data_IF_812239735161
#
_entry.id   IF_812239735161
#
_cell.length_a   1.000
_cell.length_b   1.000
_cell.length_c   1.000
_cell.angle_alpha   90.00
_cell.angle_beta   90.00
_cell.angle_gamma   90.00
#
_symmetry.space_group_name_H-M   'P 1'
#
loop_
_entity.id
_entity.type
_entity.pdbx_description
1 polymer ?
#
# COMPACT_ATOMS: atom_id res chain seq x y z
N UNK A 1 51.10 20.47 -2.09
CA UNK A 1 50.72 19.65 -1.00
C UNK A 1 49.23 19.57 -1.17
N UNK A 2 48.02 19.33 -2.54
CA UNK A 2 47.36 19.67 -2.61
C UNK A 2 46.43 18.68 -3.49
N UNK A 3 47.03 17.46 -4.01
CA UNK A 3 47.44 16.55 -4.75
C UNK A 3 47.07 15.15 -4.06
N UNK A 4 47.27 14.85 -3.04
CA UNK A 4 47.35 13.77 -2.25
C UNK A 4 46.04 12.84 -1.78
N UNK A 5 44.87 14.05 -1.47
CA UNK A 5 43.76 13.75 -0.72
C UNK A 5 42.53 13.10 -1.56
N UNK A 6 42.86 13.41 -2.82
CA UNK A 6 42.05 13.09 -3.89
C UNK A 6 42.17 11.44 -4.25
N UNK A 7 43.43 11.09 -4.04
CA UNK A 7 43.85 9.12 -4.43
C UNK A 7 43.35 8.18 -3.05
N UNK A 8 42.77 8.92 -2.05
CA UNK A 8 42.26 7.94 -1.19
C UNK A 8 40.72 8.04 -1.24
N UNK A 9 40.11 8.53 -1.50
CA UNK A 9 38.67 8.28 -1.73
C UNK A 9 37.75 6.97 -2.47
N UNK A 10 38.81 6.89 -3.76
CA UNK A 10 38.66 5.96 -4.82
C UNK A 10 39.01 4.53 -4.44
N UNK A 11 39.49 4.05 -3.16
CA UNK A 11 39.65 2.60 -2.48
C UNK A 11 39.09 2.04 -1.88
N UNK A 12 37.71 2.61 -1.40
CA UNK A 12 36.51 2.16 -0.82
C UNK A 12 35.39 1.62 -1.53
N UNK A 13 35.70 1.31 -2.77
CA UNK A 13 34.79 0.76 -3.72
C UNK A 13 34.88 -0.98 -3.77
N UNK A 14 35.11 -1.32 -2.61
CA UNK A 14 34.83 -3.19 -2.24
C UNK A 14 33.63 -3.61 -3.07
N UNK A 15 34.30 -4.20 -4.63
CA UNK A 15 33.06 -4.98 -5.33
C UNK A 15 32.69 -6.14 -4.43
N UNK A 16 31.84 -6.24 -3.88
CA UNK A 16 31.40 -7.35 -3.20
C UNK A 16 30.64 -8.27 -4.46
N UNK A 17 31.77 -9.32 -4.95
CA UNK A 17 31.56 -9.91 -6.06
C UNK A 17 30.56 -10.88 -5.25
N UNK A 18 28.95 -11.17 -5.35
CA UNK A 18 28.20 -12.01 -4.71
C UNK A 18 28.88 -13.78 -5.86
N UNK A 19 28.93 -14.56 -5.05
CA UNK A 19 29.07 -15.73 -5.97
C UNK A 19 27.85 -16.43 -6.15
N UNK A 20 27.57 -16.41 -7.57
CA UNK A 20 26.38 -16.77 -8.42
C UNK A 20 26.02 -18.36 -8.22
N UNK A 21 25.30 -19.12 -7.51
CA UNK A 21 25.00 -20.45 -7.71
C UNK A 21 24.30 -20.65 -8.65
N UNK A 22 24.40 -21.84 -9.56
CA UNK A 22 23.69 -22.28 -10.97
C UNK A 22 23.52 -23.73 -11.08
N UNK A 23 22.22 -24.22 -11.33
CA UNK A 23 21.71 -25.61 -11.84
C UNK A 23 20.96 -25.58 -12.86
N UNK A 24 20.96 -26.35 -13.60
CA UNK A 24 20.38 -27.30 -14.64
C UNK A 24 19.42 -27.86 -14.03
N UNK A 25 18.06 -27.37 -14.55
CA UNK A 25 16.81 -27.62 -14.31
C UNK A 25 15.80 -28.92 -15.51
N UNK A 26 15.34 -29.54 -14.92
CA UNK A 26 14.55 -30.31 -16.50
C UNK A 26 13.16 -30.32 -15.78
N UNK A 27 11.89 -30.05 -16.43
CA UNK A 27 10.75 -29.28 -16.17
C UNK A 27 10.32 -30.56 -16.66
N UNK A 28 9.07 -31.36 -16.41
CA UNK A 28 8.31 -32.57 -16.96
C UNK A 28 6.84 -32.45 -16.06
N UNK A 29 5.93 -32.41 -16.83
CA UNK A 29 4.85 -32.70 -16.54
C UNK A 29 3.75 -34.29 -16.33
N UNK A 30 2.77 -34.23 -15.60
CA UNK A 30 2.23 -35.54 -15.37
C UNK A 30 1.22 -35.76 -16.49
N UNK A 31 1.03 -36.88 -17.58
CA UNK A 31 0.29 -37.01 -18.36
C UNK A 31 0.17 -35.98 -19.61
N UNK A 32 1.64 -35.63 -20.00
CA UNK A 32 1.77 -34.33 -21.37
C UNK A 32 0.66 -35.12 -22.17
N UNK A 33 -0.47 -34.29 -22.66
CA UNK A 33 -1.30 -33.95 -24.07
C UNK A 33 -0.43 -33.99 -25.28
N UNK A 34 -0.94 -33.54 -26.56
CA UNK A 34 -0.40 -33.81 -28.03
C UNK A 34 0.47 -32.24 -28.08
N UNK A 35 0.18 -31.12 -27.00
CA UNK A 35 0.17 -29.87 -26.95
C UNK A 35 1.06 -29.67 -25.74
N UNK A 36 2.78 -29.49 -26.34
CA UNK A 36 3.72 -29.15 -25.02
C UNK A 36 3.60 -27.92 -24.28
N UNK A 37 3.41 -28.15 -22.69
CA UNK A 37 3.04 -27.35 -21.87
C UNK A 37 4.10 -26.43 -21.14
N UNK A 38 3.84 -24.76 -21.37
CA UNK A 38 4.29 -23.73 -21.10
C UNK A 38 4.63 -23.25 -19.48
N UNK A 39 5.78 -23.82 -19.13
CA UNK A 39 5.71 -23.08 -17.56
C UNK A 39 6.43 -21.84 -17.12
N UNK A 40 5.91 -21.28 -16.53
CA UNK A 40 6.55 -20.14 -15.80
C UNK A 40 6.89 -20.23 -14.69
N UNK A 41 8.60 -19.57 -14.68
CA UNK A 41 9.32 -19.84 -13.16
C UNK A 41 9.69 -18.64 -12.61
N UNK A 42 9.03 -18.85 -11.12
CA UNK A 42 9.19 -17.69 -10.10
C UNK A 42 10.15 -18.10 -9.05
N UNK A 43 11.04 -17.13 -8.79
CA UNK A 43 11.69 -17.27 -7.32
C UNK A 43 11.04 -16.37 -6.23
N UNK A 44 11.23 -17.11 -5.11
CA UNK A 44 10.41 -15.69 -3.90
C UNK A 44 11.32 -14.93 -3.92
N UNK A 45 12.37 -14.71 -4.13
CA UNK A 45 13.22 -13.76 -3.65
C UNK A 45 13.61 -12.51 -5.20
N UNK A 46 13.62 -12.80 -6.35
CA UNK A 46 13.52 -12.45 -7.49
C UNK A 46 11.99 -12.53 -8.38
N UNK A 47 10.83 -13.04 -7.95
CA UNK A 47 10.03 -12.71 -9.00
C UNK A 47 10.06 -13.55 -10.09
N UNK A 48 9.48 -13.14 -10.68
CA UNK A 48 9.63 -13.69 -12.13
C UNK A 48 11.07 -14.00 -12.77
N UNK A 49 10.86 -14.99 -13.50
CA UNK A 49 12.27 -15.32 -13.86
C UNK A 49 12.41 -15.55 -15.28
N UNK A 50 11.50 -16.50 -16.08
CA UNK A 50 11.47 -16.86 -17.63
C UNK A 50 10.33 -18.19 -17.41
N UNK A 51 10.05 -18.23 -18.78
CA UNK A 51 8.83 -19.00 -18.82
C UNK A 51 9.83 -20.12 -20.04
N UNK A 52 9.42 -21.73 -19.77
CA UNK A 52 10.00 -22.43 -20.64
C UNK A 52 8.86 -23.06 -21.01
N UNK A 53 9.39 -24.13 -21.55
CA UNK A 53 8.54 -25.63 -22.57
C UNK A 53 9.21 -26.55 -21.64
N UNK A 54 8.11 -27.78 -21.94
CA UNK A 54 7.82 -28.80 -21.43
C UNK A 54 9.30 -29.89 -21.69
N UNK A 55 9.97 -30.20 -21.00
CA UNK A 55 11.38 -31.22 -21.62
C UNK A 55 12.89 -29.60 -21.40
N UNK A 56 12.42 -28.85 -21.78
CA UNK A 56 13.76 -28.01 -22.04
C UNK A 56 14.56 -27.85 -20.86
N UNK A 57 15.71 -28.18 -20.62
CA UNK A 57 16.76 -27.47 -19.73
C UNK A 57 16.63 -25.99 -19.36
N UNK A 58 16.88 -25.65 -18.33
CA UNK A 58 16.89 -24.43 -17.77
C UNK A 58 18.11 -24.39 -16.43
N UNK A 59 18.10 -23.09 -16.75
CA UNK A 59 19.54 -23.06 -15.71
C UNK A 59 19.26 -21.78 -14.57
N UNK A 60 18.80 -22.13 -13.69
CA UNK A 60 18.31 -21.12 -12.71
C UNK A 60 19.62 -20.84 -11.73
N UNK A 61 19.34 -19.95 -11.85
CA UNK A 61 20.46 -18.93 -10.69
C UNK A 61 20.42 -18.07 -9.43
N UNK A 62 20.74 -18.44 -8.02
CA UNK A 62 20.80 -17.88 -6.51
C UNK A 62 22.13 -17.38 -6.07
N UNK A 63 21.60 -16.32 -5.44
CA UNK A 63 22.54 -15.62 -4.71
C UNK A 63 23.50 -16.67 -3.12
N UNK A 64 21.79 -17.16 -2.68
CA UNK A 64 22.01 -18.30 -1.73
C UNK A 64 21.97 -19.69 -2.13
N UNK A 65 23.03 -20.49 -1.34
CA UNK A 65 22.87 -21.97 -1.32
C UNK A 65 21.92 -22.22 -1.48
N UNK A 66 20.66 -22.10 -0.89
CA UNK A 66 19.26 -22.80 -1.20
C UNK A 66 17.98 -21.63 -1.19
N UNK A 67 17.57 -21.85 -2.21
CA UNK A 67 16.61 -21.02 -2.84
C UNK A 67 15.14 -21.65 -3.23
N UNK A 68 13.98 -20.98 -3.11
CA UNK A 68 12.56 -21.24 -3.32
C UNK A 68 12.27 -21.09 -4.97
N UNK A 69 11.76 -21.72 -5.59
CA UNK A 69 11.07 -21.21 -7.04
C UNK A 69 9.59 -22.13 -7.26
N UNK A 70 8.85 -21.43 -7.98
CA UNK A 70 7.54 -21.41 -8.25
C UNK A 70 7.28 -21.77 -9.17
N UNK A 71 6.75 -23.14 -9.68
CA UNK A 71 6.38 -23.54 -10.81
C UNK A 71 5.27 -23.20 -11.64
N UNK A 72 4.42 -22.44 -11.96
CA UNK A 72 3.31 -22.81 -12.80
C UNK A 72 2.84 -22.73 -13.98
N UNK A 73 1.93 -23.44 -14.59
CA UNK A 73 1.51 -24.02 -15.87
C UNK A 73 -0.06 -22.98 -15.39
N UNK A 74 -0.80 -23.29 -16.81
CA UNK A 74 -2.02 -23.10 -17.13
C UNK A 74 -3.31 -24.40 -16.48
N UNK A 75 -2.49 -25.14 -17.15
CA UNK A 75 -3.03 -26.53 -16.80
C UNK A 75 -2.52 -27.57 -16.22
N UNK A 76 -1.79 -27.09 -15.43
CA UNK A 76 -1.18 -28.29 -14.65
C UNK A 76 -1.13 -27.85 -13.22
N UNK A 77 -0.87 -28.12 -12.21
CA UNK A 77 -1.01 -27.59 -10.83
C UNK A 77 0.23 -26.91 -9.91
N UNK A 78 0.28 -25.42 -9.63
CA UNK A 78 1.51 -24.81 -9.22
C UNK A 78 2.24 -25.49 -8.59
N UNK A 79 3.57 -25.77 -8.29
CA UNK A 79 4.24 -26.43 -7.37
C UNK A 79 5.27 -25.33 -6.82
N UNK A 80 5.60 -25.39 -5.41
CA UNK A 80 7.07 -24.87 -5.12
C UNK A 80 7.83 -25.68 -4.46
N UNK A 81 8.60 -25.45 -5.00
CA UNK A 81 10.41 -26.24 -4.94
C UNK A 81 11.82 -25.28 -4.37
N UNK A 82 12.05 -25.88 -2.62
CA UNK A 82 13.30 -25.33 -2.67
C UNK A 82 14.44 -26.18 -3.48
N UNK A 83 15.47 -25.71 -3.93
CA UNK A 83 16.38 -26.10 -5.30
C UNK A 83 17.54 -25.68 -4.07
N UNK A 84 18.37 -27.09 -3.90
CA UNK A 84 20.17 -26.67 -3.51
C UNK A 84 20.59 -26.58 -4.35
N UNK A 85 21.50 -25.33 -4.41
CA UNK A 85 22.11 -25.01 -5.61
C UNK A 85 24.05 -25.20 -5.25
N UNK A 86 24.17 -26.43 -4.19
CA UNK A 86 25.19 -26.97 -3.75
C UNK A 86 25.32 -28.31 -4.45
N UNK A 87 24.34 -28.98 -5.27
CA UNK A 87 24.63 -29.81 -5.90
C UNK A 87 24.57 -30.04 -7.36
N UNK A 88 25.46 -30.19 -7.99
CA UNK A 88 25.59 -30.20 -9.55
C UNK A 88 25.13 -31.20 -9.82
N UNK A 89 23.87 -31.42 -9.57
CA UNK A 89 23.40 -32.51 -10.17
C UNK A 89 22.05 -32.13 -11.26
N UNK A 90 21.80 -32.89 -12.52
CA UNK A 90 20.36 -31.96 -13.10
C UNK A 90 19.43 -32.15 -12.06
N UNK A 91 18.63 -31.85 -11.88
CA UNK A 91 17.21 -31.39 -10.91
C UNK A 91 16.14 -31.90 -12.29
N UNK A 92 15.60 -33.01 -11.85
CA UNK A 92 14.13 -33.30 -12.24
C UNK A 92 13.13 -32.76 -11.60
N UNK A 93 12.30 -31.86 -12.41
CA UNK A 93 11.32 -31.68 -11.53
C UNK A 93 9.94 -31.59 -12.17
N UNK A 94 8.50 -32.62 -11.50
CA UNK A 94 7.72 -32.81 -12.17
C UNK A 94 6.62 -32.01 -11.71
N UNK A 95 5.49 -31.72 -12.20
CA UNK A 95 4.13 -30.62 -12.21
C UNK A 95 3.60 -31.55 -12.15
N UNK A 96 2.53 -32.35 -11.13
CA UNK A 96 1.04 -32.70 -11.51
C UNK A 96 -0.02 -32.17 -12.20
N UNK A 97 -0.59 -33.18 -12.77
CA UNK A 97 -1.71 -32.44 -13.71
C UNK A 97 -3.01 -32.02 -12.18
N UNK A 98 -3.50 -31.20 -12.74
CA UNK A 98 -4.71 -30.43 -12.21
C UNK A 98 -5.82 -31.15 -12.06
N UNK A 99 -5.76 -31.74 -10.99
CA UNK A 99 -7.07 -32.37 -10.67
C UNK A 99 -8.22 -31.25 -10.23
N UNK A 100 -9.22 -31.18 -11.32
CA UNK A 100 -10.36 -30.01 -11.49
C UNK A 100 -11.17 -30.33 -9.83
N UNK A 101 -10.60 -29.86 -8.47
CA UNK A 101 -11.74 -29.80 -7.80
C UNK A 101 -12.07 -28.50 -8.15
N UNK A 102 -12.87 -27.69 -8.24
CA UNK A 102 -13.37 -26.46 -8.20
C UNK A 102 -13.41 -25.71 -7.50
N UNK A 103 -12.81 -25.12 -6.91
CA UNK A 103 -12.35 -24.33 -5.38
C UNK A 103 -11.98 -23.09 -6.05
N UNK A 104 -12.83 -21.76 -6.43
CA UNK A 104 -12.64 -20.94 -7.16
C UNK A 104 -11.16 -20.24 -6.94
N UNK A 105 -10.15 -20.19 -7.92
CA UNK A 105 -8.74 -20.08 -7.91
C UNK A 105 -9.58 -18.20 -8.39
N UNK A 106 -9.41 -17.29 -7.49
CA UNK A 106 -9.03 -16.05 -7.46
C UNK A 106 -8.11 -15.70 -7.46
N UNK A 107 -7.84 -15.38 -9.58
CA UNK A 107 -6.53 -14.92 -10.17
C UNK A 107 -7.08 -13.35 -9.85
N UNK A 108 -6.19 -13.26 -8.50
CA UNK A 108 -5.46 -11.95 -8.31
C UNK A 108 -4.81 -11.29 -9.27
N UNK A 109 -5.35 -11.09 -11.04
CA UNK A 109 -4.84 -10.29 -12.12
C UNK A 109 -4.89 -9.16 -11.50
N UNK A 110 -3.91 -7.79 -11.41
CA UNK A 110 -3.90 -6.66 -10.57
C UNK A 110 -4.94 -5.74 -11.96
N UNK A 111 -6.15 -6.04 -12.39
CA UNK A 111 -7.18 -5.41 -12.88
C UNK A 111 -7.35 -4.37 -11.84
N UNK A 112 -6.79 -3.55 -12.40
CA UNK A 112 -7.55 -1.87 -11.81
C UNK A 112 -9.18 -2.22 -12.14
N UNK A 113 -10.01 -2.21 -11.34
CA UNK A 113 -11.26 -2.36 -11.55
C UNK A 113 -11.97 -1.05 -11.25
N UNK A 114 -12.66 -0.79 -11.77
CA UNK A 114 -13.49 0.61 -11.95
C UNK A 114 -14.07 0.92 -10.23
N UNK A 115 -14.72 -0.51 -9.82
CA UNK A 115 -14.64 -0.31 -8.85
C UNK A 115 -13.76 -1.52 -7.45
N UNK A 116 -12.90 -0.92 -7.12
CA UNK A 116 -11.74 -1.72 -5.92
C UNK A 116 -12.48 -1.49 -4.37
N UNK A 117 -13.93 -2.36 -4.34
CA UNK A 117 -14.64 -2.37 -3.47
C UNK A 117 -14.93 -3.93 -3.12
N UNK A 118 -14.40 -4.13 -1.81
CA UNK A 118 -14.92 -5.74 -1.26
C UNK A 118 -15.44 -5.36 0.08
N UNK A 119 -15.87 -6.26 0.78
CA UNK A 119 -16.05 -6.82 1.96
C UNK A 119 -14.94 -6.68 2.96
N UNK A 120 -15.25 -6.79 4.17
CA UNK A 120 -14.20 -7.19 4.85
C UNK A 120 -14.43 -8.38 5.24
N UNK A 121 -13.58 -9.44 6.06
CA UNK A 121 -13.80 -11.23 6.28
C UNK A 121 -14.71 -11.23 7.46
N UNK A 122 -15.53 -12.01 7.90
CA UNK A 122 -16.16 -12.20 8.74
C UNK A 122 -15.69 -11.89 9.81
N UNK A 123 -14.42 -12.30 10.03
CA UNK A 123 -13.28 -12.11 11.20
C UNK A 123 -12.68 -11.58 11.40
N UNK A 124 -12.02 -10.58 11.59
CA UNK A 124 -10.29 -10.09 11.24
C UNK A 124 -9.75 -10.13 12.96
N UNK A 125 -9.04 -10.51 13.49
CA UNK A 125 -8.34 -10.51 14.90
C UNK A 125 -9.33 -10.62 15.62
N UNK A 126 -9.83 -10.06 16.64
CA UNK A 126 -10.64 -10.00 17.74
C UNK A 126 -12.10 -9.46 17.34
N UNK A 127 -12.26 -8.62 15.92
CA UNK A 127 -13.27 -8.13 15.70
C UNK A 127 -14.18 -9.01 15.00
N UNK A 128 -15.95 -8.75 14.96
CA UNK A 128 -16.49 -10.08 14.51
C UNK A 128 -17.34 -8.87 13.71
N UNK A 129 -16.92 -9.13 11.93
CA UNK A 129 -17.63 -8.29 11.06
C UNK A 129 -19.01 -9.00 10.33
N UNK A 130 -19.13 -10.63 10.96
CA UNK A 130 -20.08 -11.51 10.21
C UNK A 130 -21.49 -10.84 9.83
N UNK A 131 -22.17 -10.89 8.41
CA UNK A 131 -23.58 -10.55 8.71
C UNK A 131 -23.97 -9.00 8.97
N UNK A 132 -22.51 -8.01 8.93
CA UNK A 132 -22.26 -6.66 9.25
C UNK A 132 -22.21 -6.03 8.13
N UNK A 133 -22.80 -4.89 7.71
CA UNK A 133 -22.35 -3.92 6.74
C UNK A 133 -20.81 -3.03 6.60
N UNK A 134 -19.86 -3.66 5.96
CA UNK A 134 -18.56 -3.04 5.89
C UNK A 134 -18.38 -2.96 4.35
N UNK A 135 -17.70 -2.37 4.25
CA UNK A 135 -16.90 -1.61 2.77
C UNK A 135 -15.70 -1.57 2.13
N UNK A 136 -14.49 -2.01 1.71
CA UNK A 136 -13.18 -1.80 1.62
C UNK A 136 -12.89 -0.95 0.71
N UNK A 137 -12.37 -0.59 0.26
CA UNK A 137 -11.57 0.01 -0.87
C UNK A 137 -10.27 0.08 -0.93
N UNK A 138 -9.92 -1.01 -2.18
CA UNK A 138 -8.40 -1.12 -2.03
C UNK A 138 -7.88 0.10 -3.09
N UNK A 139 -7.32 1.12 -2.05
CA UNK A 139 -6.48 2.10 -2.54
C UNK A 139 -5.48 1.54 -3.83
N UNK A 140 -4.99 1.27 -3.51
CA UNK A 140 -3.84 0.84 -5.28
C UNK A 140 -4.77 0.18 -6.48
N UNK A 141 -5.78 -0.10 -6.36
CA UNK A 141 -6.65 -0.71 -7.14
C UNK A 141 -7.50 0.49 -7.60
N UNK A 142 -7.48 1.81 -7.00
CA UNK A 142 -8.00 2.69 -7.33
C UNK A 142 -7.73 3.67 -8.38
N UNK A 143 -8.58 4.56 -9.20
CA UNK A 143 -8.11 5.24 -10.18
C UNK A 143 -8.22 6.61 -9.65
N UNK A 144 -8.42 6.32 -8.21
CA UNK A 144 -8.26 8.19 -7.98
C UNK A 144 -6.44 8.65 -7.98
N UNK A 145 -6.78 10.10 -7.81
CA UNK A 145 -5.49 10.85 -7.79
C UNK A 145 -4.90 10.52 -6.03
N UNK A 146 -3.93 9.10 -5.84
CA UNK A 146 -3.37 9.30 -5.01
C UNK A 146 -2.66 10.45 -3.98
N UNK A 147 -1.42 11.71 -5.03
CA UNK A 147 -1.03 12.40 -5.04
C UNK A 147 -1.24 12.97 -4.14
N UNK A 148 -2.56 14.35 -4.51
CA UNK A 148 -3.45 14.84 -4.18
C UNK A 148 -4.09 14.71 -2.74
N UNK A 149 -4.11 13.56 -2.40
CA UNK A 149 -5.03 12.49 -1.35
C UNK A 149 -6.74 12.86 -1.85
N UNK A 150 -7.39 12.84 -3.18
CA UNK A 150 -8.62 13.27 -3.48
C UNK A 150 -10.27 12.47 -2.64
N UNK A 151 -10.02 12.99 -1.75
CA UNK A 151 -11.10 11.85 -1.32
C UNK A 151 -12.35 11.71 -1.65
N UNK A 152 -12.71 12.28 -2.43
CA UNK A 152 -13.79 12.48 -3.32
C UNK A 152 -13.53 11.32 -4.58
N UNK A 153 -12.67 11.12 -5.10
CA UNK A 153 -12.54 10.33 -5.95
C UNK A 153 -11.89 9.28 -5.56
N UNK A 154 -11.34 8.74 -3.84
CA UNK A 154 -11.26 7.99 -3.35
C UNK A 154 -12.52 7.15 -2.39
N UNK A 155 -13.57 7.76 -2.08
CA UNK A 155 -14.98 7.65 -1.73
C UNK A 155 -15.80 7.10 -2.69
N UNK A 156 -15.38 7.62 -3.59
CA UNK A 156 -16.83 7.70 -4.82
C UNK A 156 -17.63 6.73 -4.83
N UNK A 157 -16.95 5.31 -4.87
CA UNK A 157 -17.52 4.03 -4.66
C UNK A 157 -18.64 3.70 -3.54
N UNK A 158 -18.45 4.36 -2.48
CA UNK A 158 -19.71 4.30 -1.28
C UNK A 158 -20.60 4.67 -1.24
N UNK A 159 -21.88 4.26 -1.68
CA UNK A 159 -22.54 4.78 -1.15
C UNK A 159 -22.97 5.33 0.03
N UNK A 160 -23.71 6.54 0.19
CA UNK A 160 -24.53 7.74 1.14
C UNK A 160 -23.32 8.22 2.07
N UNK A 161 -21.86 8.43 1.74
CA UNK A 161 -20.95 9.06 1.67
C UNK A 161 -21.33 10.61 1.04
N UNK A 162 -21.49 11.58 2.18
CA UNK A 162 -21.33 12.95 2.06
C UNK A 162 -19.91 13.45 2.16
N UNK A 163 -19.00 14.06 0.68
CA UNK A 163 -17.77 14.32 0.96
C UNK A 163 -17.28 15.76 0.48
N UNK A 164 -16.82 16.62 1.34
CA UNK A 164 -16.22 17.69 0.73
C UNK A 164 -14.94 18.01 0.37
N UNK A 165 -14.64 18.86 -0.05
CA UNK A 165 -12.85 18.52 -0.30
C UNK A 165 -12.96 20.70 -0.22
N UNK A 166 -12.23 21.11 1.11
CA UNK A 166 -12.16 22.48 1.46
C UNK A 166 -10.40 22.40 1.30
N UNK A 167 -9.70 21.66 0.75
CA UNK A 167 -8.17 21.90 0.42
C UNK A 167 -7.82 20.94 -0.89
N UNK A 168 -6.58 21.94 -1.63
CA UNK A 168 -6.22 21.07 -2.98
C UNK A 168 -5.51 20.05 -2.09
N UNK A 169 -5.03 19.65 -1.19
CA UNK A 169 -3.78 18.79 -0.93
C UNK A 169 -4.58 17.44 -0.21
N UNK A 170 -5.97 17.50 0.14
CA UNK A 170 -6.50 16.73 0.80
C UNK A 170 -5.67 16.73 2.32
N UNK A 171 -5.23 17.32 2.93
CA UNK A 171 -4.92 17.53 4.64
C UNK A 171 -5.63 17.08 5.64
N UNK A 172 -7.15 17.60 4.90
CA UNK A 172 -8.17 17.14 6.04
C UNK A 172 -9.17 16.27 5.71
N UNK A 173 -9.88 15.59 5.89
CA UNK A 173 -10.91 14.32 5.02
C UNK A 173 -12.13 15.42 5.89
N UNK A 174 -13.00 15.55 5.40
CA UNK A 174 -14.52 16.02 5.39
C UNK A 174 -15.19 14.41 5.30
N UNK A 175 -15.78 14.39 5.67
CA UNK A 175 -16.73 12.70 5.35
C UNK A 175 -17.68 13.00 6.15
N UNK A 176 -19.01 13.00 5.99
CA UNK A 176 -19.84 12.44 6.56
C UNK A 176 -20.98 11.85 5.77
N UNK A 177 -21.85 10.64 6.97
CA UNK A 177 -22.80 9.89 6.59
C UNK A 177 -24.03 9.83 6.81
N UNK A 178 -25.13 9.23 5.78
CA UNK A 178 -26.38 9.50 6.14
C UNK A 178 -26.74 10.48 6.27
N UNK A 179 -26.26 11.79 5.79
CA UNK A 179 -26.73 12.95 5.83
C UNK A 179 -26.52 14.09 6.67
N UNK A 180 -25.27 13.12 7.57
CA UNK A 180 -24.44 14.05 8.59
C UNK A 180 -23.48 14.76 8.31
N UNK A 181 -23.05 16.41 8.51
CA UNK A 181 -22.12 16.98 8.27
C UNK A 181 -20.65 16.80 8.51
N UNK A 182 -20.10 16.38 7.10
CA UNK A 182 -19.36 16.15 6.56
C UNK A 182 -18.13 16.89 7.32
N UNK A 183 -18.11 18.07 8.41
CA UNK A 183 -16.84 18.86 8.66
C UNK A 183 -16.18 17.94 9.44
N UNK A 184 -14.67 18.01 9.21
CA UNK A 184 -13.84 17.18 10.04
C UNK A 184 -13.97 16.06 10.20
N UNK A 185 -14.90 15.55 10.00
CA UNK A 185 -15.28 13.95 9.85
C UNK A 185 -15.55 13.76 10.70
N UNK A 186 -15.84 14.48 12.05
CA UNK A 186 -16.21 14.25 13.04
C UNK A 186 -17.70 13.44 13.54
N UNK A 187 -18.21 12.93 12.50
CA UNK A 187 -19.34 11.65 12.85
C UNK A 187 -18.84 10.04 12.56
N UNK A 188 -17.53 10.29 12.44
CA UNK A 188 -16.97 8.89 12.35
C UNK A 188 -15.64 8.70 13.37
N UNK A 189 -15.42 7.70 13.84
CA UNK A 189 -14.10 7.44 14.35
C UNK A 189 -13.34 6.74 13.46
N UNK A 190 -11.95 7.69 13.50
CA UNK A 190 -11.06 7.64 12.20
C UNK A 190 -10.06 7.14 13.21
N UNK A 191 -9.24 5.56 12.36
CA UNK A 191 -8.27 5.13 13.01
C UNK A 191 -6.97 5.06 11.65
N UNK A 192 -6.06 4.47 12.30
CA UNK A 192 -5.16 4.03 11.89
C UNK A 192 -4.19 3.12 12.22
N UNK A 193 -4.51 1.75 11.43
CA UNK A 193 -3.91 0.44 11.81
C UNK A 193 -4.85 -0.22 13.35
N UNK A 194 -6.13 0.12 13.26
CA UNK A 194 -7.48 0.35 14.35
C UNK A 194 -6.50 0.86 15.54
N UNK A 195 -5.82 1.87 15.47
CA UNK A 195 -5.51 2.70 16.44
C UNK A 195 -6.30 4.02 16.43
N UNK A 196 -6.94 4.63 17.38
CA UNK A 196 -7.81 6.04 17.22
C UNK A 196 -6.58 7.17 17.15
N UNK A 197 -7.06 8.04 15.66
CA UNK A 197 -6.30 9.19 15.12
C UNK A 197 -6.91 10.26 15.40
N UNK A 198 -8.38 9.89 15.62
CA UNK A 198 -9.55 11.40 16.10
C UNK A 198 -8.37 12.37 16.95
N UNK A 199 -8.89 13.38 17.11
CA UNK A 199 -8.43 14.32 18.34
C UNK A 199 -9.50 14.04 19.55
N UNK A 200 -10.41 12.94 19.81
CA UNK A 200 -10.71 13.05 20.60
C UNK A 200 -10.52 12.43 22.06
N UNK A 201 -8.89 12.10 22.24
CA UNK A 201 -8.60 12.65 23.35
C UNK A 201 -8.42 13.76 23.81
N UNK A 202 -8.30 14.91 22.75
CA UNK A 202 -8.21 16.12 23.37
C UNK A 202 -9.49 16.79 23.86
N UNK A 203 -10.58 16.34 23.01
CA UNK A 203 -11.73 16.72 23.29
C UNK A 203 -12.93 16.96 22.42
N UNK A 204 -12.43 16.35 21.23
CA UNK A 204 -12.48 16.99 19.90
C UNK A 204 -13.29 16.10 18.99
N UNK A 205 -14.59 15.31 18.20
CA UNK A 205 -14.94 14.77 18.06
C UNK A 205 -13.80 14.36 16.05
N UNK A 206 -13.58 15.32 15.98
CA UNK A 206 -13.19 15.53 14.81
C UNK A 206 -11.83 15.13 14.02
N UNK A 207 -10.80 14.94 12.95
CA UNK A 207 -10.00 14.21 12.30
C UNK A 207 -9.37 15.59 11.49
N UNK A 208 -8.35 15.62 12.05
CA UNK A 208 -6.97 16.86 11.53
C UNK A 208 -5.96 15.91 11.16
N UNK A 209 -6.11 14.79 11.37
CA UNK A 209 -4.85 13.77 10.14
C UNK A 209 -5.73 12.98 9.47
N UNK A 210 -5.02 13.35 8.28
CA UNK A 210 -5.39 11.95 7.22
C UNK A 210 -4.38 11.19 6.48
N UNK A 211 -3.97 9.56 6.51
CA UNK A 211 -2.95 9.28 6.13
C UNK A 211 -2.75 9.65 4.41
N UNK A 212 -1.66 10.05 4.26
CA UNK A 212 -1.59 9.77 2.76
C UNK A 212 -1.92 8.67 2.22
N UNK A 213 -2.70 8.67 1.17
CA UNK A 213 -3.79 7.44 0.24
C UNK A 213 -2.30 6.67 -0.75
N UNK A 214 -1.11 7.31 -0.81
CA UNK A 214 0.13 6.03 -1.55
C UNK A 214 0.36 5.32 -0.06
N UNK A 215 0.71 5.72 1.15
CA UNK A 215 0.85 4.78 1.93
C UNK A 215 -0.10 3.31 2.51
N UNK A 216 -0.96 3.76 1.51
CA UNK A 216 -2.36 2.29 1.93
C UNK A 216 -2.48 1.80 1.22
N UNK A 217 -2.76 0.45 1.73
CA UNK A 217 -3.17 -0.73 1.74
C UNK A 217 -4.86 -0.41 0.90
N UNK A 218 -5.74 -0.29 1.95
CA UNK A 218 -7.00 -0.06 2.31
C UNK A 218 -7.31 0.54 2.74
N UNK A 219 -8.85 0.71 2.50
CA UNK A 219 -9.60 1.94 3.70
C UNK A 219 -10.74 1.15 3.81
N UNK A 220 -10.99 0.49 5.04
CA UNK A 220 -12.57 0.10 5.74
C UNK A 220 -13.51 1.34 6.37
N UNK A 221 -14.35 0.57 5.55
CA UNK A 221 -15.69 1.81 6.01
C UNK A 221 -16.69 0.62 6.88
N UNK A 222 -16.26 0.92 7.91
CA UNK A 222 -17.58 0.19 9.42
C UNK A 222 -18.68 0.53 9.48
N UNK A 223 -19.91 0.37 9.05
CA UNK A 223 -21.20 1.01 9.47
C UNK A 223 -22.21 0.51 10.07
N UNK A 224 -23.12 0.98 11.02
CA UNK A 224 -23.78 0.22 12.07
C UNK A 224 -23.56 -0.24 12.97
N UNK A 225 -24.12 -0.96 13.75
CA UNK A 225 -23.81 -1.97 14.97
C UNK A 225 -22.33 -3.03 14.68
N UNK A 226 -21.81 -3.08 13.48
CA UNK A 226 -20.10 -3.67 13.76
C UNK A 226 -19.08 -2.31 14.20
N UNK A 227 -19.64 -1.15 13.51
CA UNK A 227 -19.04 -0.15 14.33
C UNK A 227 -18.71 0.10 15.90
N UNK A 228 -19.61 -0.30 16.78
CA UNK A 228 -19.66 -0.04 18.26
C UNK A 228 -18.81 -1.04 18.93
N UNK A 229 -17.84 -1.88 18.16
CA UNK A 229 -17.11 -2.68 18.95
C UNK A 229 -15.78 -1.54 19.29
N UNK A 230 -16.09 -0.35 18.82
CA UNK A 230 -14.65 0.62 18.39
C UNK A 230 -14.92 1.92 19.09
N UNK A 231 -16.34 2.25 19.82
CA UNK A 231 -16.97 3.22 20.70
C UNK A 231 -18.14 3.58 19.23
N UNK A 232 -18.74 4.56 20.14
CA UNK A 232 -19.96 5.70 19.93
C UNK A 232 -20.06 6.32 18.95
N UNK A 233 -19.93 6.34 17.70
CA UNK A 233 -20.04 7.65 16.66
C UNK A 233 -20.87 6.80 15.47
N UNK A 234 -21.97 8.18 15.56
CA UNK A 234 -23.20 7.95 14.29
C UNK A 234 -22.87 7.90 12.98
N UNK A 235 -21.74 8.28 12.11
CA UNK A 235 -21.35 7.60 10.83
C UNK A 235 -21.08 6.35 10.96
N UNK A 236 -20.34 5.93 12.25
CA UNK A 236 -19.65 4.93 11.92
C UNK A 236 -18.10 5.24 12.08
N UNK A 237 -17.21 4.35 11.46
CA UNK A 237 -15.88 4.17 11.59
C UNK A 237 -15.04 3.99 10.38
N UNK A 238 -13.65 4.65 10.08
CA UNK A 238 -13.22 4.70 9.06
C UNK A 238 -10.94 4.16 9.71
N UNK A 239 -11.25 3.21 8.96
CA UNK A 239 -9.56 2.34 9.46
C UNK A 239 -8.95 2.53 7.92
N UNK A 240 -7.77 3.39 8.27
CA UNK A 240 -7.22 3.10 7.27
C UNK A 240 -5.76 2.54 7.22
N UNK A 241 -5.62 0.99 7.03
CA UNK A 241 -4.58 0.39 7.10
C UNK A 241 -3.60 0.64 5.82
N UNK A 242 -2.20 1.18 6.63
CA UNK A 242 -0.88 0.82 5.90
C UNK A 242 -0.41 -0.22 5.33
N UNK A 243 -0.14 -0.35 4.37
CA UNK A 243 1.05 -1.23 3.91
C UNK A 243 1.99 -1.97 4.64
N UNK A 244 1.69 -2.86 4.50
CA UNK A 244 2.69 -3.67 5.81
C UNK A 244 3.79 -4.13 4.39
N UNK A 245 5.25 -4.97 4.99
CA UNK A 245 6.14 -5.00 4.45
C UNK A 245 5.54 -5.98 4.55
N UNK A 246 5.45 -6.78 2.67
CA UNK A 246 5.32 -8.06 2.29
C UNK A 246 6.37 -8.28 1.69
N UNK A 247 7.37 -7.56 1.11
CA UNK A 247 8.75 -7.78 0.68
C UNK A 247 10.13 -8.86 1.75
N UNK A 248 10.35 -9.53 0.60
CA UNK A 248 11.80 -10.51 1.50
C UNK A 248 12.59 -9.65 1.43
N UNK A 249 12.67 -8.94 0.37
CA UNK A 249 14.22 -8.19 0.17
C UNK A 249 15.06 -6.75 1.62
N UNK A 250 15.96 -7.23 1.57
CA UNK A 250 16.48 -6.23 2.98
C UNK A 250 15.96 -5.21 2.60
N UNK A 251 15.79 -4.10 1.63
CA UNK A 251 15.66 -3.19 1.41
C UNK A 251 14.76 -3.11 0.28
N UNK A 252 14.09 -2.10 -0.05
CA UNK A 252 12.89 -1.58 -0.99
C UNK A 252 12.53 -0.38 -0.45
N UNK A 253 12.75 0.35 -1.62
CA UNK A 253 12.82 2.42 -2.37
C UNK A 253 11.94 2.48 -3.13
N UNK A 254 10.63 3.12 -2.46
CA UNK A 254 9.48 3.34 -3.68
C UNK A 254 9.58 5.37 -3.23
N UNK A 255 10.15 6.04 -4.43
CA UNK A 255 9.87 7.38 -4.54
C UNK A 255 8.98 7.91 -5.71
N UNK A 256 8.19 9.21 -5.04
CA UNK A 256 7.25 9.41 -6.34
C UNK A 256 6.78 11.07 -6.01
N UNK A 257 7.49 11.48 -7.61
CA UNK A 257 7.55 13.07 -7.43
C UNK A 257 6.00 13.19 -8.03
N UNK A 258 5.23 14.55 -7.64
CA UNK A 258 4.43 15.23 -8.73
C UNK A 258 4.28 16.58 -8.23
N UNK A 259 4.43 17.73 -9.41
CA UNK A 259 3.91 18.43 -9.62
C UNK A 259 2.55 18.77 -10.91
N UNK A 260 2.11 20.22 -10.08
CA UNK A 260 1.03 20.59 -10.70
C UNK A 260 0.66 22.21 -11.01
N UNK A 261 -0.71 21.90 -11.09
CA UNK A 261 -1.15 23.62 -10.80
C UNK A 261 -1.01 24.31 -10.03
N UNK A 262 -1.26 25.50 -9.58
CA UNK A 262 -0.91 26.50 -8.67
C UNK A 262 0.51 26.10 -7.89
N UNK A 263 1.23 25.53 -8.35
CA UNK A 263 2.79 25.39 -7.48
C UNK A 263 2.86 24.21 -6.78
N UNK A 264 1.55 23.48 -7.21
CA UNK A 264 1.62 21.89 -6.39
C UNK A 264 2.55 21.04 -6.72
N UNK A 265 3.70 20.93 -5.42
CA UNK A 265 5.00 19.81 -5.89
C UNK A 265 4.23 18.95 -4.35
N UNK A 266 4.44 17.47 -4.98
CA UNK A 266 4.29 16.92 -3.82
C UNK A 266 5.58 15.57 -3.93
N UNK A 267 5.96 15.11 -2.83
CA UNK A 267 7.04 14.07 -3.08
C UNK A 267 6.70 12.72 -1.88
N UNK A 268 6.41 11.73 -1.85
CA UNK A 268 5.84 10.40 -1.49
C UNK A 268 7.27 9.57 -1.52
N UNK A 269 8.12 9.34 -0.48
CA UNK A 269 9.31 8.29 -0.53
C UNK A 269 9.43 7.39 0.72
N UNK A 270 8.90 5.85 0.45
CA UNK A 270 8.73 4.59 1.06
C UNK A 270 10.35 4.35 1.25
N UNK A 271 10.39 3.32 2.53
CA UNK A 271 11.78 2.47 2.44
C UNK A 271 11.14 1.46 3.38
N UNK A 272 10.82 0.65 2.88
CA UNK A 272 10.75 -1.11 3.77
C UNK A 272 11.30 -1.87 3.54
N UNK A 273 11.52 -3.13 4.13
CA UNK A 273 12.43 -4.22 4.34
C UNK A 273 12.07 -5.37 4.99
N UNK A 274 13.16 -6.37 5.07
CA UNK A 274 13.29 -7.47 6.04
C UNK A 274 14.70 -7.80 6.14
N UNK A 275 14.89 -7.60 7.58
CA UNK A 275 16.33 -8.77 7.61
C UNK A 275 16.10 -10.07 9.17
N UNK A 276 15.90 -10.80 8.39
CA UNK A 276 15.75 -11.50 9.03
C UNK A 276 14.14 -11.70 9.67
N UNK A 277 14.31 -11.62 11.05
CA UNK A 277 12.91 -11.77 11.74
C UNK A 277 12.41 -10.18 12.01
N UNK A 278 13.29 -9.22 11.38
CA UNK A 278 13.26 -7.64 12.01
C UNK A 278 12.22 -7.21 10.33
N UNK A 279 11.16 -6.19 10.14
CA UNK A 279 10.46 -5.56 9.39
C UNK A 279 10.28 -4.70 9.82
N UNK A 280 10.75 -3.45 9.03
CA UNK A 280 10.49 -2.04 8.87
C UNK A 280 9.72 -1.15 7.69
N UNK A 281 8.88 -0.49 7.93
CA UNK A 281 8.36 0.46 6.89
C UNK A 281 8.60 1.59 7.13
N UNK A 282 8.75 2.30 6.75
CA UNK A 282 9.03 3.99 6.97
C UNK A 282 8.73 4.67 5.68
N UNK A 283 7.65 6.05 5.66
CA UNK A 283 7.51 6.72 4.93
C UNK A 283 7.95 7.98 5.08
N UNK A 284 7.94 9.12 4.10
CA UNK A 284 8.29 10.37 4.41
C UNK A 284 6.97 10.89 3.21
N UNK A 285 6.21 11.92 3.56
CA UNK A 285 5.44 12.73 2.41
C UNK A 285 5.69 14.11 2.60
N UNK A 286 5.79 15.27 2.22
CA UNK A 286 5.47 15.88 1.48
C UNK A 286 4.98 16.74 0.33
N UNK A 287 4.24 17.72 0.95
CA UNK A 287 2.95 18.71 0.19
C UNK A 287 3.60 20.20 0.36
N UNK A 288 3.08 20.16 -1.03
CA UNK A 288 3.26 22.29 -0.92
C UNK A 288 2.31 22.41 -2.13
N UNK A 289 2.28 23.84 -1.77
CA UNK A 289 0.90 24.13 -3.17
C UNK A 289 0.50 25.61 -2.72
N UNK A 290 -0.18 26.44 -3.66
CA UNK A 290 -0.50 27.78 -3.39
C UNK A 290 -1.89 27.76 -3.60
N UNK A 291 -2.36 26.80 -3.78
CA UNK A 291 -3.95 26.64 -4.07
C UNK A 291 -4.76 27.16 -5.12
N UNK A 292 -5.56 27.74 -5.73
CA UNK A 292 -6.57 27.63 -7.10
C UNK A 292 -7.18 28.91 -6.33
N UNK A 293 -7.22 29.56 -5.20
CA UNK A 293 -7.54 30.92 -4.59
C UNK A 293 -6.73 31.60 -3.65
N UNK A 294 -6.84 32.78 -3.79
CA UNK A 294 -6.18 33.88 -2.60
C UNK A 294 -6.26 32.73 -1.26
N UNK A 295 -5.31 33.12 -0.18
CA UNK A 295 -5.44 32.16 1.21
C UNK A 295 -5.86 30.70 1.40
N UNK A 296 -4.72 29.89 -0.27
CA UNK A 296 -5.46 28.51 -0.41
C UNK A 296 -4.10 27.97 -0.08
N UNK A 297 -3.23 28.71 0.38
CA UNK A 297 -1.08 28.14 0.49
C UNK A 297 -1.33 27.28 1.36
N UNK A 298 -0.54 25.84 1.25
CA UNK A 298 -0.50 25.03 1.99
C UNK A 298 1.32 24.10 2.10
N UNK A 299 1.40 23.77 3.20
CA UNK A 299 2.93 23.12 3.51
C UNK A 299 2.55 22.15 4.51
N UNK A 300 2.94 21.19 4.18
CA UNK A 300 2.77 19.57 4.98
C UNK A 300 3.83 18.75 5.04
N UNK A 301 4.39 18.29 5.97
CA UNK A 301 5.03 17.09 6.13
C UNK A 301 4.97 15.88 6.87
N UNK A 302 4.98 15.18 6.90
CA UNK A 302 4.13 13.61 7.32
C UNK A 302 5.37 12.49 7.43
N UNK A 303 6.15 12.09 8.34
CA UNK A 303 6.88 10.82 9.11
C UNK A 303 6.09 9.97 9.56
N UNK A 304 5.88 8.84 9.09
CA UNK A 304 5.77 7.45 9.43
C UNK A 304 7.04 6.72 9.79
N UNK A 305 7.12 5.83 10.78
CA UNK A 305 8.39 4.31 11.08
C UNK A 305 7.28 3.52 11.96
N UNK A 306 7.41 2.31 10.92
CA UNK A 306 6.70 0.69 11.92
C UNK A 306 8.27 -0.05 11.99
N UNK A 307 8.92 -0.77 13.11
CA UNK A 307 9.20 -1.97 13.63
C UNK A 307 8.54 -2.89 13.70
N UNK A 308 9.40 -3.65 13.14
CA UNK A 308 8.28 -4.75 13.78
C UNK A 308 9.25 -6.21 14.49
N UNK A 309 9.38 -6.69 15.18
CA UNK A 309 10.10 -7.82 15.63
C UNK A 309 9.43 -9.86 15.51
N UNK A 310 9.87 -10.33 14.59
CA UNK A 310 8.99 -11.92 14.76
C UNK A 310 9.65 -12.36 16.45
N UNK A 311 9.64 -12.49 17.72
CA UNK A 311 10.01 -13.03 18.59
C UNK A 311 10.03 -14.90 18.42
N UNK A 312 8.87 -15.04 18.42
CA UNK A 312 8.54 -16.67 18.06
C UNK A 312 7.47 -16.18 16.64
N UNK A 313 7.39 -17.86 16.47
CA UNK A 313 6.14 -17.99 15.14
C UNK A 313 4.79 -17.78 15.69
N UNK A 314 4.40 -17.33 17.41
CA UNK A 314 3.81 -16.99 17.76
C UNK A 314 3.36 -15.53 18.30
N UNK A 315 4.95 -15.11 18.26
CA UNK A 315 4.49 -13.85 19.32
C UNK A 315 5.33 -12.48 18.23
N UNK A 316 4.97 -11.26 17.77
CA UNK A 316 5.56 -10.22 17.25
C UNK A 316 5.28 -8.73 18.32
N UNK A 317 6.49 -8.39 18.32
CA UNK A 317 6.20 -7.09 18.77
C UNK A 317 6.90 -5.85 17.50
N UNK A 318 5.45 -4.62 17.83
CA UNK A 318 5.80 -3.72 16.94
C UNK A 318 5.53 -2.94 17.45
N UNK A 319 6.07 -1.37 16.75
CA UNK A 319 6.26 0.06 17.19
C UNK A 319 5.87 0.46 16.02
N UNK A 320 5.06 1.77 16.32
CA UNK A 320 4.26 2.60 15.49
C UNK A 320 4.21 4.05 15.93
N UNK A 321 5.11 4.40 14.77
CA UNK A 321 5.24 6.64 15.02
C UNK A 321 5.11 6.95 13.96
N UNK A 322 3.93 8.01 14.16
CA UNK A 322 2.89 8.79 13.03
C UNK A 322 3.60 10.94 13.44
N UNK A 323 4.31 11.48 12.67
CA UNK A 323 5.20 12.76 12.91
C UNK A 323 4.00 12.86 11.83
N UNK A 324 3.08 14.43 12.19
CA UNK A 324 2.41 15.63 10.90
C UNK A 324 2.70 16.88 11.70
N UNK A 325 3.36 17.57 10.57
CA UNK A 325 3.53 18.68 10.63
C UNK A 325 2.61 19.68 9.48
N UNK A 326 2.02 20.95 8.95
CA UNK A 326 1.63 21.18 8.33
C UNK A 326 1.00 22.75 8.51
N UNK A 327 0.80 23.21 7.66
CA UNK A 327 0.23 24.90 7.71
C UNK A 327 -0.38 24.81 6.65
N UNK A 328 -2.10 25.20 6.99
CA UNK A 328 -3.01 25.02 5.57
C UNK A 328 -3.82 26.56 6.03
N UNK A 329 -3.78 27.04 4.90
CA UNK A 329 -4.90 28.54 4.58
C UNK A 329 -5.88 27.78 4.28
N UNK A 330 -7.22 28.73 4.55
CA UNK A 330 -8.41 28.48 4.59
C UNK A 330 -9.14 29.93 3.98
N UNK A 331 -9.23 29.66 2.80
CA UNK A 331 -10.05 30.36 1.88
C UNK A 331 -11.55 31.10 1.86
N UNK A 332 -12.29 30.05 3.09
CA UNK A 332 -13.93 29.76 3.68
C UNK A 332 -14.37 30.01 2.08
N UNK A 333 -16.11 29.32 2.50
CA UNK A 333 -16.19 29.05 1.37
C UNK A 333 -17.77 29.93 1.08
N UNK A 334 -17.50 30.05 -0.46
CA UNK A 334 -18.36 31.22 -0.71
C UNK A 334 -19.84 30.96 -0.94
N UNK A 335 -20.53 31.97 -0.53
CA UNK A 335 -22.05 31.82 -0.78
C UNK A 335 -22.48 31.79 -2.45
N UNK A 336 -23.54 31.85 -2.93
CA UNK A 336 -23.91 31.00 -4.05
C UNK A 336 -23.67 33.00 -5.05
N UNK A 337 -24.06 34.16 -4.22
CA UNK A 337 -23.77 35.43 -4.60
C UNK A 337 -22.39 35.70 -4.81
N UNK A 338 -21.66 35.50 -3.48
CA UNK A 338 -19.96 35.73 -4.08
C UNK A 338 -19.63 34.98 -4.90
N UNK A 339 -19.60 33.61 -5.22
CA UNK A 339 -19.08 32.75 -6.54
C UNK A 339 -19.67 33.27 -7.43
N UNK A 340 -21.05 33.91 -7.91
CA UNK A 340 -21.38 34.42 -8.95
C UNK A 340 -20.36 35.76 -9.68
N UNK A 341 -20.16 36.58 -8.34
CA UNK A 341 -19.50 37.55 -8.46
C UNK A 341 -18.17 37.64 -8.85
N UNK A 342 -17.43 36.31 -8.62
CA UNK A 342 -16.27 35.78 -8.57
C UNK A 342 -15.38 34.75 -7.85
N UNK A 343 -15.32 33.81 -8.52
CA UNK A 343 -15.58 32.35 -7.87
C UNK A 343 -13.92 31.73 -7.58
N UNK A 344 -13.33 33.23 -7.94
CA UNK A 344 -11.72 33.01 -6.88
C UNK A 344 -11.58 33.51 -5.97
N UNK A 345 -12.58 34.67 -5.02
CA UNK A 345 -12.46 35.45 -3.86
C UNK A 345 -11.87 34.72 -2.67
N UNK A 346 -11.43 35.27 -2.08
CA UNK A 346 -10.96 34.57 -0.37
C UNK A 346 -12.29 35.10 0.36
N UNK A 347 -12.83 34.70 1.10
CA UNK A 347 -13.70 35.20 1.88
C UNK A 347 -12.71 35.77 3.52
N UNK A 348 -12.12 35.19 4.10
CA UNK A 348 -10.71 34.96 4.83
C UNK A 348 -9.60 35.72 4.16
N UNK A 349 -9.12 36.73 5.03
CA UNK A 349 -7.79 37.37 4.83
C UNK A 349 -6.86 36.89 5.48
N UNK A 350 -5.31 36.62 4.67
CA UNK A 350 -4.76 36.28 5.98
C UNK A 350 -3.91 37.26 6.85
N UNK A 351 -4.42 36.99 8.04
CA UNK A 351 -3.73 38.37 9.19
C UNK A 351 -2.32 37.20 9.94
#
# INVERSE_FOLDING_TARGET
MRYTVYSLFFLFISFNSYTQYSVECIIKVEESNDAKAFIKIYSKEKGYITEVEEGVKVTLKSINPKSTFIFISNDYSSIEKEIDFTDESIINIYIPRRLEKLNEIILNAKKKDVFALKRMKDFEKTAIYAGKKTEVILVEQSMANLASNNARQIFNQISGLNIYQNDDAGLQLHIGGRGLDPNRTSNFNTRQNSYDISADVLGYPESYYTPPAEALEEIQVIRGAASLQYGTQFGGLLNFKLKETTTYRPISLLTRNTIGSNGLYTNFTQLNGRLGKLRYNSFFNLKKGNGFRPNSKFDSSNVFFNLSYDISDDTQMSSEITYLDYLAQQPGGLSDGLFQENPYQSVYSNR
#
